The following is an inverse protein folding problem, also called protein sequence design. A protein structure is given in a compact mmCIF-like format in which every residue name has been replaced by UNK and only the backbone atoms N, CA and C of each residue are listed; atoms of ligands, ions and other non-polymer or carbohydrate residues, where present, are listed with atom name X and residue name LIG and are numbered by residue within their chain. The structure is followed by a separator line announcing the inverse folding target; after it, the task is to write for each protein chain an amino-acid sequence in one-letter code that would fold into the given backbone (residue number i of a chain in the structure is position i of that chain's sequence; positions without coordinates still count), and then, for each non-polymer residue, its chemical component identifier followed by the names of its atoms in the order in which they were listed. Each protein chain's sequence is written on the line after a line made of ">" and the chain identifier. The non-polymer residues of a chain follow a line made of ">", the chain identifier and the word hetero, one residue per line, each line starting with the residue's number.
data_IF_914785940909
#
_entry.id   IF_914785940909
#
_cell.length_a   1.000
_cell.length_b   1.000
_cell.length_c   1.000
_cell.angle_alpha   90.00
_cell.angle_beta   90.00
_cell.angle_gamma   90.00
#
_symmetry.space_group_name_H-M   'P 1'
#
loop_
_entity.id
_entity.type
_entity.pdbx_description
1 polymer ?
#
# COMPACT_ATOMS: atom_id res chain seq x y z
N UNK A 1 18.12 -1.63 11.69
CA UNK A 1 19.21 -2.50 10.52
C UNK A 1 18.60 -2.62 9.73
N UNK A 2 20.15 -1.98 8.76
CA UNK A 2 19.81 -2.22 7.47
C UNK A 2 20.89 -3.05 6.49
N UNK A 3 20.34 -3.72 5.64
CA UNK A 3 21.23 -4.62 4.92
C UNK A 3 21.86 -3.90 3.36
N UNK A 4 23.33 -3.87 3.54
CA UNK A 4 23.92 -3.18 2.17
C UNK A 4 23.23 -3.17 0.76
N UNK A 5 22.69 -4.57 0.66
CA UNK A 5 21.77 -4.72 -0.71
C UNK A 5 20.78 -3.80 -1.34
N UNK A 6 19.74 -3.24 0.39
CA UNK A 6 18.88 -2.67 0.16
C UNK A 6 18.82 -1.36 -0.10
N UNK A 7 20.20 -0.94 0.78
CA UNK A 7 20.92 0.50 0.26
C UNK A 7 21.08 0.83 -1.01
N UNK A 8 21.87 -0.44 -1.46
CA UNK A 8 22.25 -0.11 -2.87
C UNK A 8 21.04 -0.15 -3.85
N UNK A 9 20.12 -0.77 -3.52
CA UNK A 9 18.37 -0.89 -4.49
C UNK A 9 17.81 0.37 -4.19
N UNK A 10 18.13 1.07 -3.45
CA UNK A 10 17.18 2.48 -3.07
C UNK A 10 17.99 3.53 -3.86
N UNK A 11 19.28 3.43 -3.81
CA UNK A 11 19.97 4.18 -4.51
C UNK A 11 19.87 4.32 -6.19
N UNK A 12 19.81 2.83 -6.35
CA UNK A 12 18.77 2.95 -8.00
C UNK A 12 17.53 3.38 -8.16
N UNK A 13 17.13 3.40 -7.16
CA UNK A 13 15.72 3.93 -7.36
C UNK A 13 15.72 5.41 -7.44
N UNK A 14 16.55 6.00 -6.74
CA UNK A 14 16.48 7.09 -6.77
C UNK A 14 17.82 7.76 -7.84
N UNK A 15 17.68 7.04 -8.78
CA UNK A 15 18.59 7.27 -10.09
C UNK A 15 19.98 7.54 -9.57
N UNK A 16 20.24 7.71 -8.45
CA UNK A 16 22.30 6.88 -8.40
C UNK A 16 22.86 5.96 -9.25
N UNK A 17 24.07 6.32 -9.29
CA UNK A 17 24.75 5.24 -9.59
C UNK A 17 25.11 4.13 -8.83
N UNK A 18 25.04 2.47 -9.10
CA UNK A 18 25.19 1.58 -8.18
C UNK A 18 26.53 1.74 -7.63
N UNK A 19 26.50 1.82 -6.33
CA UNK A 19 27.72 2.04 -5.32
C UNK A 19 28.45 0.57 -5.73
N UNK A 20 29.54 0.61 -5.13
CA UNK A 20 30.48 -0.72 -4.16
C UNK A 20 29.98 -0.89 -2.80
N UNK A 21 29.71 -1.90 -2.44
CA UNK A 21 28.55 -1.83 -1.36
C UNK A 21 29.76 -1.96 -0.21
N UNK A 22 30.96 -2.56 -0.13
CA UNK A 22 31.99 -2.44 0.10
C UNK A 22 32.59 -1.19 0.69
N UNK A 23 33.02 -0.34 -0.27
CA UNK A 23 33.62 0.90 0.43
C UNK A 23 32.32 2.23 0.75
N UNK A 24 30.78 1.80 0.05
CA UNK A 24 30.06 2.41 0.76
C UNK A 24 29.70 2.19 2.16
N UNK A 25 29.90 0.76 2.69
CA UNK A 25 29.98 0.27 4.16
C UNK A 25 30.96 1.24 4.73
N UNK A 26 31.97 1.19 4.65
CA UNK A 26 33.37 1.48 5.00
C UNK A 26 33.13 3.19 5.23
N UNK A 27 33.12 3.81 3.94
CA UNK A 27 32.54 5.37 4.30
C UNK A 27 31.42 5.77 5.66
N UNK A 28 30.41 4.82 5.06
CA UNK A 28 29.75 5.03 6.13
C UNK A 28 29.52 4.80 8.44
N UNK A 29 30.55 3.91 7.80
CA UNK A 29 30.64 3.52 9.30
C UNK A 29 32.58 4.03 10.51
N UNK A 30 32.99 4.10 9.42
CA UNK A 30 34.39 4.74 9.45
C UNK A 30 34.84 6.34 9.84
N UNK A 31 35.22 7.14 10.53
CA UNK A 31 35.93 8.55 10.97
C UNK A 31 34.85 9.17 11.87
N UNK A 32 35.57 10.01 12.11
CA UNK A 32 34.81 11.49 13.08
C UNK A 32 33.64 11.50 12.49
N UNK A 33 32.36 11.77 13.52
CA UNK A 33 31.10 11.64 13.02
C UNK A 33 30.08 11.07 12.37
N UNK A 34 30.95 9.62 12.42
CA UNK A 34 30.27 8.74 11.73
C UNK A 34 28.54 8.36 12.03
N UNK A 35 27.63 8.27 11.19
CA UNK A 35 26.35 8.15 11.44
C UNK A 35 25.47 6.47 11.88
N UNK A 36 26.80 5.78 11.38
CA UNK A 36 26.28 4.28 10.99
C UNK A 36 27.57 3.50 12.34
N UNK A 37 27.28 2.00 12.61
CA UNK A 37 28.30 1.15 12.64
C UNK A 37 27.53 0.00 12.08
N UNK A 38 28.49 -0.96 12.35
CA UNK A 38 28.23 -2.07 11.43
C UNK A 38 27.59 -2.92 12.73
N UNK A 39 27.02 -3.89 11.84
CA UNK A 39 25.81 -4.87 13.08
C UNK A 39 26.82 -5.76 13.26
N UNK A 40 26.91 -6.21 14.60
CA UNK A 40 26.97 -7.36 15.40
C UNK A 40 26.75 -8.61 15.00
N UNK A 41 25.23 -8.65 14.43
CA UNK A 41 24.45 -9.84 13.84
C UNK A 41 25.03 -10.26 12.59
N UNK A 42 25.37 -9.00 11.35
CA UNK A 42 25.32 -9.44 10.23
C UNK A 42 26.60 -8.59 9.98
N UNK A 43 27.32 -9.10 9.17
CA UNK A 43 28.37 -8.75 8.46
C UNK A 43 27.93 -7.90 7.17
N UNK A 44 26.69 -8.35 6.55
CA UNK A 44 26.53 -6.96 5.32
C UNK A 44 25.37 -5.90 6.20
N UNK A 45 25.61 -5.42 7.03
CA UNK A 45 24.12 -4.76 7.89
C UNK A 45 24.80 -3.52 8.16
N UNK A 46 24.61 -2.54 8.39
CA UNK A 46 25.12 -1.13 9.60
C UNK A 46 23.42 -0.92 10.21
N UNK A 47 23.95 -0.30 10.98
CA UNK A 47 22.92 0.16 12.28
C UNK A 47 22.96 2.08 12.91
N UNK A 48 22.27 2.55 12.71
CA UNK A 48 22.36 3.99 13.21
C UNK A 48 23.19 4.10 14.84
N UNK A 49 24.31 5.28 14.53
CA UNK A 49 24.48 5.66 16.08
C UNK A 49 23.53 5.91 16.71
N UNK A 50 23.60 5.12 17.94
CA UNK A 50 22.14 5.43 19.03
C UNK A 50 22.02 6.89 19.10
N UNK A 51 23.31 8.13 19.06
CA UNK A 51 22.79 9.34 19.25
C UNK A 51 22.38 10.00 17.84
N UNK A 52 22.60 9.39 17.09
CA UNK A 52 22.62 9.91 15.69
C UNK A 52 20.76 9.41 15.73
N UNK A 53 20.28 8.06 15.82
CA UNK A 53 18.97 7.97 15.76
C UNK A 53 17.86 8.68 16.49
N UNK A 54 18.39 8.82 17.87
CA UNK A 54 17.85 9.81 18.96
C UNK A 54 17.59 11.45 18.10
N UNK A 55 18.54 11.52 17.22
CA UNK A 55 18.12 12.95 16.87
C UNK A 55 17.73 12.89 15.54
N UNK A 56 17.16 12.16 14.52
CA UNK A 56 16.81 11.82 13.83
C UNK A 56 15.29 11.50 14.39
N UNK A 57 14.87 10.73 15.13
CA UNK A 57 13.54 10.37 15.54
C UNK A 57 13.15 11.69 16.55
N UNK A 58 13.59 12.70 16.98
CA UNK A 58 13.09 13.78 17.19
C UNK A 58 13.19 14.92 16.17
N UNK A 59 14.07 15.06 15.09
CA UNK A 59 13.63 15.80 14.30
C UNK A 59 12.87 15.53 12.99
N UNK A 60 12.61 14.12 12.93
CA UNK A 60 12.28 13.83 11.51
C UNK A 60 10.82 12.27 12.39
N UNK A 61 10.72 12.22 13.49
CA UNK A 61 9.80 10.78 14.01
C UNK A 61 8.56 10.73 13.20
N UNK A 62 7.70 12.17 13.43
CA UNK A 62 6.57 12.25 13.13
C UNK A 62 6.12 12.07 11.27
N UNK A 63 7.62 11.84 10.75
CA UNK A 63 7.32 11.20 9.15
C UNK A 63 7.63 10.21 9.47
N UNK A 64 8.27 9.39 10.53
CA UNK A 64 8.14 7.82 9.93
C UNK A 64 6.83 6.92 10.83
N UNK A 65 6.48 7.70 11.37
CA UNK A 65 4.79 7.68 11.74
C UNK A 65 4.35 7.09 10.37
N UNK A 66 4.55 5.47 10.18
CA UNK A 66 3.33 4.89 9.05
C UNK A 66 2.16 4.95 9.09
N UNK A 67 1.59 5.49 10.04
CA UNK A 67 0.11 5.65 10.92
C UNK A 67 -0.22 7.01 10.88
N UNK A 68 -0.25 7.87 9.75
CA UNK A 68 -1.22 9.15 10.31
C UNK A 68 -2.40 8.07 11.13
N UNK A 69 -2.72 8.30 12.64
CA UNK A 69 -3.73 8.18 12.63
C UNK A 69 -4.68 8.53 12.31
N UNK A 70 -5.49 8.16 11.22
CA UNK A 70 -6.96 8.40 10.84
C UNK A 70 -8.19 8.40 11.43
N UNK A 71 -8.29 9.40 12.63
CA UNK A 71 -9.55 9.39 13.38
C UNK A 71 -10.62 9.85 12.35
N UNK A 72 -11.53 8.48 12.16
CA UNK A 72 -12.71 9.13 11.85
C UNK A 72 -14.01 8.43 12.65
N UNK A 73 -14.67 9.84 12.31
CA UNK A 73 -15.62 9.81 13.67
C UNK A 73 -17.16 9.65 13.02
N UNK A 74 -17.66 9.78 11.58
CA UNK A 74 -18.38 8.88 11.16
C UNK A 74 -17.92 8.33 10.08
N UNK A 75 -18.79 6.84 10.20
CA UNK A 75 -18.44 5.48 9.32
C UNK A 75 -19.10 5.71 8.40
N UNK A 76 -19.05 5.48 7.58
CA UNK A 76 -19.79 5.29 6.27
C UNK A 76 -19.39 3.52 5.72
N UNK A 77 -18.80 3.44 6.37
CA UNK A 77 -18.21 1.36 6.50
C UNK A 77 -17.57 1.30 7.45
N UNK A 78 -18.31 0.83 8.25
CA UNK A 78 -17.77 -0.19 10.21
C UNK A 78 -16.94 -1.02 9.71
N UNK A 79 -16.19 -0.41 10.77
CA UNK A 79 -14.99 -0.59 10.56
C UNK A 79 -14.36 -1.80 11.60
N UNK A 80 -15.48 -2.18 12.63
CA UNK A 80 -15.43 -3.16 13.45
C UNK A 80 -15.73 -4.47 12.72
N UNK A 81 -16.37 -4.04 11.97
CA UNK A 81 -16.49 -5.54 10.74
C UNK A 81 -16.17 -5.65 9.93
N UNK A 82 -15.10 -5.07 9.21
CA UNK A 82 -14.21 -5.15 8.02
C UNK A 82 -12.97 -5.26 8.27
N UNK A 83 -12.26 -4.27 8.83
CA UNK A 83 -11.18 -4.04 9.18
C UNK A 83 -10.74 -5.21 10.43
N UNK A 84 -8.92 -5.48 10.23
CA UNK A 84 -8.21 -6.47 11.41
C UNK A 84 -7.70 -7.60 10.29
N UNK A 85 -8.24 -7.96 9.45
CA UNK A 85 -7.97 -9.13 8.60
C UNK A 85 -6.76 -8.75 7.76
N UNK A 86 -6.85 -7.63 7.09
CA UNK A 86 -5.82 -7.17 6.02
C UNK A 86 -4.82 -5.95 6.10
N UNK A 87 -4.30 -5.77 6.13
CA UNK A 87 -3.92 -4.00 6.96
C UNK A 87 -4.40 -3.13 5.42
N UNK A 88 -3.80 -3.55 4.27
CA UNK A 88 -4.21 -2.42 3.08
C UNK A 88 -5.82 -1.84 3.22
N UNK A 89 -6.44 -3.23 3.66
CA UNK A 89 -7.77 -2.79 2.98
C UNK A 89 -8.55 -1.81 5.00
N UNK A 90 -7.81 -2.20 5.87
CA UNK A 90 -8.24 -1.47 6.91
C UNK A 90 -7.87 0.07 6.34
N UNK A 91 -6.37 0.19 6.03
CA UNK A 91 -5.92 1.57 5.58
C UNK A 91 -6.84 2.17 5.03
N UNK A 92 -7.50 1.49 3.73
CA UNK A 92 -8.12 2.25 2.69
C UNK A 92 -9.44 2.44 2.89
N UNK A 93 -10.24 1.64 4.21
CA UNK A 93 -11.40 1.96 4.46
C UNK A 93 -11.55 3.25 5.37
N UNK A 94 -10.75 3.11 6.16
CA UNK A 94 -9.87 4.33 7.33
C UNK A 94 -9.82 5.57 6.71
N UNK A 95 -9.31 5.55 5.62
CA UNK A 95 -8.98 6.74 4.37
C UNK A 95 -10.95 6.90 3.99
N UNK A 96 -11.63 5.71 3.66
CA UNK A 96 -12.76 6.17 3.14
C UNK A 96 -13.68 7.12 3.99
N UNK A 97 -13.73 6.36 5.41
CA UNK A 97 -14.63 6.98 6.89
C UNK A 97 -13.78 8.60 6.85
N UNK A 98 -12.43 8.30 7.15
CA UNK A 98 -11.85 10.15 7.03
C UNK A 98 -12.40 11.04 5.99
N UNK A 99 -12.36 10.53 4.63
CA UNK A 99 -12.94 11.61 3.71
C UNK A 99 -14.16 12.22 3.12
N UNK A 100 -14.80 10.82 4.05
CA UNK A 100 -16.56 10.82 4.33
C UNK A 100 -16.99 12.12 5.00
N UNK A 101 -16.43 11.40 6.53
CA UNK A 101 -16.59 12.89 7.71
C UNK A 101 -15.52 13.86 7.40
N UNK A 102 -14.83 13.98 6.86
CA UNK A 102 -14.21 15.67 6.60
C UNK A 102 -14.85 15.97 4.65
N UNK A 103 -16.05 15.68 4.59
CA UNK A 103 -16.90 16.22 3.69
C UNK A 103 -16.06 16.53 1.69
N UNK A 104 -15.26 15.21 1.44
CA UNK A 104 -14.06 15.45 0.56
C UNK A 104 -14.56 13.50 -0.10
N UNK A 105 -16.00 14.06 -0.72
CA UNK A 105 -16.71 13.79 -1.34
C UNK A 105 -16.05 12.64 -2.67
N UNK A 106 -15.49 13.52 -3.09
CA UNK A 106 -15.01 13.51 -4.29
C UNK A 106 -13.56 12.66 -3.99
N UNK A 107 -12.54 12.70 -3.03
CA UNK A 107 -11.54 11.58 -2.84
C UNK A 107 -12.80 10.23 -2.26
N UNK A 108 -13.17 10.60 -1.79
CA UNK A 108 -14.40 9.34 -0.71
C UNK A 108 -14.84 8.42 -2.29
N UNK A 109 -15.27 9.20 -3.58
CA UNK A 109 -15.66 8.27 -4.22
C UNK A 109 -14.83 7.64 -4.78
N UNK A 110 -13.36 8.60 -4.99
CA UNK A 110 -12.13 7.17 -5.67
C UNK A 110 -12.07 6.57 -5.13
N UNK A 111 -11.59 6.66 -3.68
CA UNK A 111 -11.34 5.94 -2.42
C UNK A 111 -12.05 4.78 -2.76
N UNK A 112 -13.14 4.83 -2.67
CA UNK A 112 -14.53 3.63 -2.57
C UNK A 112 -14.51 2.58 -3.99
N UNK A 113 -14.37 3.72 -4.95
CA UNK A 113 -14.16 2.84 -6.48
C UNK A 113 -12.87 1.95 -6.26
N UNK A 114 -11.95 2.49 -5.67
CA UNK A 114 -10.79 1.56 -5.84
C UNK A 114 -10.95 0.29 -5.15
N UNK A 115 -11.51 0.48 -3.62
CA UNK A 115 -12.29 -0.71 -2.29
C UNK A 115 -12.82 -1.38 -3.46
N UNK A 116 -13.34 -1.34 -4.40
CA UNK A 116 -14.77 -2.41 -4.97
C UNK A 116 -13.45 -2.83 -5.94
N UNK A 117 -12.87 -2.46 -6.91
CA UNK A 117 -11.58 -2.99 -7.83
C UNK A 117 -11.45 -4.24 -6.61
N UNK A 118 -10.76 -3.27 -5.95
CA UNK A 118 -9.59 -5.23 -5.06
C UNK A 118 -10.61 -5.90 -4.55
N UNK A 119 -12.03 -5.58 -4.03
CA UNK A 119 -12.66 -6.36 -3.68
C UNK A 119 -12.93 -7.76 -4.73
N UNK A 120 -13.23 -7.14 -6.02
CA UNK A 120 -13.20 -7.92 -6.98
C UNK A 120 -12.25 -8.68 -7.14
N UNK A 121 -11.22 -8.20 -7.33
CA UNK A 121 -9.51 -9.07 -7.49
C UNK A 121 -9.73 -10.20 -6.47
N UNK A 122 -10.10 -9.79 -5.59
CA UNK A 122 -10.21 -10.55 -4.33
C UNK A 122 -10.71 -11.63 -4.24
N UNK A 123 -11.84 -11.52 -4.58
CA UNK A 123 -12.93 -12.39 -4.84
C UNK A 123 -12.30 -13.73 -6.23
N UNK A 124 -11.75 -12.99 -7.42
CA UNK A 124 -11.40 -13.87 -7.97
C UNK A 124 -10.11 -15.00 -8.01
N UNK A 125 -9.39 -14.15 -6.85
CA UNK A 125 -7.96 -14.40 -6.08
C UNK A 125 -8.79 -15.99 -5.14
N UNK A 126 -9.82 -15.53 -4.73
CA UNK A 126 -10.04 -16.71 -3.61
C UNK A 126 -10.90 -17.68 -3.87
N UNK A 127 -11.40 -17.76 -5.32
CA UNK A 127 -12.18 -18.97 -6.11
C UNK A 127 -11.06 -19.58 -6.92
N UNK A 128 -10.07 -19.25 -7.17
CA UNK A 128 -9.03 -19.56 -8.21
C UNK A 128 -9.30 -19.20 -9.47
N UNK A 129 -9.74 -18.39 -9.93
CA UNK A 129 -10.08 -18.03 -11.50
C UNK A 129 -9.49 -16.20 -11.57
N UNK A 130 -8.60 -16.17 -10.91
CA UNK A 130 -8.18 -14.69 -11.35
C UNK A 130 -7.54 -14.79 -12.93
N UNK A 131 -6.98 -15.97 -13.52
CA UNK A 131 -6.53 -15.52 -14.89
C UNK A 131 -8.00 -15.13 -16.14
N UNK A 132 -9.24 -15.01 -15.04
CA UNK A 132 -10.03 -14.84 -16.39
C UNK A 132 -10.13 -13.71 -16.29
N UNK A 133 -9.68 -12.34 -15.28
CA UNK A 133 -9.53 -10.91 -15.17
C UNK A 133 -8.02 -10.20 -15.74
N UNK A 134 -6.91 -11.52 -15.76
CA UNK A 134 -5.79 -10.83 -16.38
C UNK A 134 -5.45 -11.05 -17.75
N UNK A 135 -4.37 -10.23 -18.20
CA UNK A 135 -4.39 -9.85 -19.52
C UNK A 135 -2.96 -10.86 -19.96
N UNK A 136 -2.77 -11.22 -21.12
CA UNK A 136 -1.89 -11.83 -21.60
C UNK A 136 -0.10 -11.21 -21.17
N UNK A 137 -0.18 -9.79 -20.73
CA UNK A 137 0.94 -9.38 -20.04
C UNK A 137 1.81 -9.60 -18.83
N UNK A 138 0.27 -10.24 -18.06
CA UNK A 138 0.65 -10.45 -16.55
C UNK A 138 -0.24 -9.36 -15.20
N UNK A 139 -0.69 -8.27 -16.13
CA UNK A 139 -1.71 -7.43 -15.55
C UNK A 139 -3.06 -7.53 -15.60
N UNK A 140 -3.63 -6.84 -14.55
CA UNK A 140 -5.43 -7.19 -14.51
C UNK A 140 -5.95 -6.33 -15.80
N UNK A 141 -7.01 -6.52 -16.18
CA UNK A 141 -8.11 -5.95 -16.50
C UNK A 141 -8.17 -4.35 -16.54
N UNK A 142 -8.70 -3.78 -16.99
CA UNK A 142 -9.26 -2.54 -16.26
C UNK A 142 -10.73 -2.78 -15.80
N UNK A 143 -10.91 -2.10 -14.48
CA UNK A 143 -12.58 -1.96 -14.00
C UNK A 143 -13.40 -2.71 -14.55
N UNK A 144 -13.32 -1.69 -15.74
CA UNK A 144 -14.98 -1.86 -16.48
C UNK A 144 -14.78 -3.37 -17.10
N UNK A 145 -13.57 -3.88 -17.50
CA UNK A 145 -13.52 -5.77 -17.96
C UNK A 145 -13.72 -6.77 -16.88
N UNK A 146 -13.21 -5.82 -15.76
CA UNK A 146 -13.52 -7.22 -14.38
C UNK A 146 -14.99 -6.87 -14.25
N UNK A 147 -15.54 -5.98 -14.42
CA UNK A 147 -17.33 -5.87 -13.93
C UNK A 147 -17.85 -6.84 -14.99
N UNK A 148 -17.44 -6.05 -16.16
CA UNK A 148 -18.07 -7.24 -17.39
C UNK A 148 -18.22 -8.32 -17.35
N UNK A 149 -16.87 -8.92 -16.61
CA UNK A 149 -16.73 -10.62 -16.47
C UNK A 149 -17.30 -10.80 -14.84
N UNK A 150 -17.07 -10.01 -14.32
CA UNK A 150 -18.24 -10.58 -12.69
C UNK A 150 -19.27 -10.88 -12.72
N UNK A 151 -20.14 -9.89 -13.60
CA UNK A 151 -21.53 -10.09 -13.61
C UNK A 151 -22.11 -10.85 -14.28
N UNK A 152 -21.09 -11.53 -15.01
CA UNK A 152 -21.50 -13.28 -16.24
C UNK A 152 -21.08 -13.74 -15.69
N UNK A 153 -19.99 -14.30 -15.03
CA UNK A 153 -19.35 -14.65 -14.32
C UNK A 153 -20.13 -16.07 -13.32
N UNK A 154 -20.62 -17.19 -13.25
CA UNK A 154 -21.07 -17.98 -13.16
C UNK A 154 -20.20 -18.78 -11.76
N UNK A 155 -18.85 -18.81 -11.78
CA UNK A 155 -17.95 -19.32 -10.73
C UNK A 155 -17.90 -18.14 -9.74
N UNK A 156 -18.12 -16.99 -9.83
CA UNK A 156 -17.91 -16.34 -8.58
C UNK A 156 -19.20 -16.30 -7.76
N UNK A 157 -20.51 -16.19 -8.83
CA UNK A 157 -21.50 -16.91 -7.97
C UNK A 157 -22.15 -15.37 -7.32
N UNK A 158 -22.25 -14.54 -7.74
CA UNK A 158 -22.51 -13.05 -7.28
C UNK A 158 -24.01 -13.17 -7.59
N UNK A 159 -24.76 -12.50 -6.48
CA UNK A 159 -26.25 -12.40 -6.65
C UNK A 159 -27.06 -11.42 -7.70
N UNK A 160 -27.87 -11.55 -8.80
CA UNK A 160 -27.87 -10.84 -9.28
C UNK A 160 -28.37 -9.09 -9.06
N UNK A 161 -29.00 -9.21 -7.52
CA UNK A 161 -29.41 -7.95 -6.91
C UNK A 161 -28.43 -7.33 -6.20
N UNK A 162 -27.19 -7.96 -6.66
CA UNK A 162 -25.65 -7.47 -5.88
C UNK A 162 -25.11 -6.49 -7.19
N UNK A 163 -24.95 -7.64 -8.28
CA UNK A 163 -24.60 -7.34 -9.37
C UNK A 163 -24.81 -6.11 -10.63
N UNK A 164 -26.28 -5.93 -10.11
CA UNK A 164 -26.69 -4.76 -10.71
C UNK A 164 -26.32 -2.70 -10.40
N UNK A 165 -25.48 -3.29 -8.93
CA UNK A 165 -24.86 -1.88 -8.56
C UNK A 165 -23.97 -1.64 -8.82
N UNK A 166 -22.60 -2.81 -9.63
CA UNK A 166 -21.65 -2.85 -10.32
C UNK A 166 -21.13 -1.86 -11.04
N UNK A 167 -22.13 -1.22 -12.12
CA UNK A 167 -21.90 0.24 -13.25
C UNK A 167 -22.36 1.29 -12.78
N UNK A 168 -23.25 1.47 -11.25
CA UNK A 168 -23.39 2.63 -10.43
C UNK A 168 -21.57 2.66 -9.91
N UNK A 169 -20.77 1.91 -9.28
CA UNK A 169 -19.73 2.01 -8.22
C UNK A 169 -18.51 1.89 -9.06
N UNK A 170 -18.94 1.28 -10.43
CA UNK A 170 -17.68 1.67 -11.88
C UNK A 170 -17.68 3.39 -12.22
N UNK A 171 -19.12 4.13 -12.21
CA UNK A 171 -18.79 5.51 -12.55
C UNK A 171 -18.45 6.14 -11.31
N UNK A 172 -19.33 6.05 -10.08
CA UNK A 172 -18.32 6.47 -9.33
C UNK A 172 -16.71 6.95 -8.95
N UNK A 173 -16.44 8.18 -9.04
CA UNK A 173 -14.96 9.02 -9.41
C UNK A 173 -15.19 9.15 -10.58
N UNK A 174 -15.52 8.53 -12.02
CA UNK A 174 -15.24 8.76 -12.62
C UNK A 174 -15.85 10.46 -13.18
N UNK A 175 -16.53 10.84 -12.46
CA UNK A 175 -17.63 12.02 -12.97
C UNK A 175 -16.93 13.29 -11.82
N UNK A 176 -15.72 13.04 -10.85
CA UNK A 176 -15.05 13.25 -9.63
C UNK A 176 -14.11 14.13 -10.51
#
# INVERSE_FOLDING_TARGET
>A
TFIMSNISAWMEECSFSKPNTSRLKTNLTKGKGRAFLGSKANKNAIEFVPTVLQTLERDYGALWTDTVTIESHDELIEEAKFCGKRPFLTRLIQQINFTYGHNCYDACAVLMRRLFEVLLVLAYQNKGIETDITKPDGSHKMLEGIVKDATQNKTLGIPARISKNFDAFREVGNNS
#
